data_IF_071875840778
#
_entry.id   IF_071875840778
#
_cell.length_a   1.000
_cell.length_b   1.000
_cell.length_c   1.000
_cell.angle_alpha   90.00
_cell.angle_beta   90.00
_cell.angle_gamma   90.00
#
_symmetry.space_group_name_H-M   'P 1'
#
loop_
_entity.id
_entity.type
_entity.pdbx_description
1 polymer ?
#
# COMPACT_ATOMS: atom_id res chain seq x y z
N UNK A 1 -17.44 10.15 -18.53
CA UNK A 1 -17.88 8.56 -18.27
C UNK A 1 -18.54 8.86 -16.48
N UNK A 2 -19.39 7.83 -16.10
CA UNK A 2 -19.89 7.82 -15.22
C UNK A 2 -19.15 6.27 -14.72
N UNK A 3 -18.53 6.35 -13.55
CA UNK A 3 -17.46 5.00 -13.56
C UNK A 3 -18.32 4.56 -11.72
N UNK A 4 -18.21 3.48 -11.76
CA UNK A 4 -18.95 2.57 -10.69
C UNK A 4 -17.61 2.21 -10.30
N UNK A 5 -16.89 1.91 -9.17
CA UNK A 5 -15.82 1.60 -8.53
C UNK A 5 -16.46 0.77 -7.49
N UNK A 6 -16.36 -0.90 -7.42
CA UNK A 6 -16.69 -1.87 -6.71
C UNK A 6 -15.74 -2.47 -5.72
N UNK A 7 -16.10 -2.43 -4.58
CA UNK A 7 -14.66 -2.36 -3.32
C UNK A 7 -15.73 -3.03 -2.17
N UNK A 8 -15.46 -3.97 -1.53
CA UNK A 8 -15.46 -4.76 -0.20
C UNK A 8 -14.27 -3.94 0.82
N UNK A 9 -13.39 -3.18 0.46
CA UNK A 9 -12.61 -2.13 1.43
C UNK A 9 -12.78 -0.74 1.16
N UNK A 10 -13.01 0.17 2.02
CA UNK A 10 -13.00 1.15 1.88
C UNK A 10 -13.23 2.06 3.23
N UNK A 11 -12.88 3.73 3.32
CA UNK A 11 -13.12 3.91 4.10
C UNK A 11 -14.07 4.07 5.11
N UNK A 12 -14.02 3.52 6.50
CA UNK A 12 -12.74 4.39 7.86
C UNK A 12 -11.94 3.30 7.22
N UNK A 13 -11.81 1.98 6.76
CA UNK A 13 -10.84 1.24 7.11
C UNK A 13 -9.62 1.95 6.17
N UNK A 14 -8.54 2.06 7.02
CA UNK A 14 -7.92 2.45 6.84
C UNK A 14 -6.49 1.48 5.91
N UNK A 15 -6.66 1.74 4.52
CA UNK A 15 -5.86 0.40 4.40
C UNK A 15 -4.95 0.83 2.51
N UNK A 16 -3.86 0.20 2.63
CA UNK A 16 -3.16 0.77 1.11
C UNK A 16 -4.13 0.72 -0.44
N UNK A 17 -4.96 -0.70 -0.24
CA UNK A 17 -6.49 -0.46 -1.33
C UNK A 17 -7.28 0.73 -1.08
N UNK A 18 -7.71 0.77 -0.05
CA UNK A 18 -8.96 2.20 0.20
C UNK A 18 -7.77 3.81 0.06
N UNK A 19 -6.66 3.82 -0.06
CA UNK A 19 -6.27 5.01 -0.37
C UNK A 19 -6.03 5.00 -1.81
N UNK A 20 -5.68 3.41 -2.52
CA UNK A 20 -5.64 4.20 -3.97
C UNK A 20 -7.30 4.48 -4.63
N UNK A 21 -7.91 3.32 -4.06
CA UNK A 21 -9.25 3.68 -4.82
C UNK A 21 -9.20 5.61 -4.27
N UNK A 22 -9.66 5.75 -3.37
CA UNK A 22 -9.42 6.88 -3.18
C UNK A 22 -8.76 8.25 -3.81
N UNK A 23 -7.56 7.79 -3.99
CA UNK A 23 -6.51 8.45 -5.13
C UNK A 23 -6.72 8.39 -6.40
N UNK A 24 -7.43 7.09 -7.05
CA UNK A 24 -8.14 6.98 -8.55
C UNK A 24 -9.75 7.80 -8.81
N UNK A 25 -10.73 8.07 -7.65
CA UNK A 25 -11.33 8.22 -7.37
C UNK A 25 -10.94 10.22 -7.57
N UNK A 26 -10.75 10.58 -6.69
CA UNK A 26 -10.25 11.95 -6.94
C UNK A 26 -9.93 12.42 -8.09
N UNK A 27 -8.64 11.72 -8.93
CA UNK A 27 -7.73 11.93 -10.17
C UNK A 27 -9.16 11.43 -11.65
N UNK A 28 -9.74 10.60 -11.52
CA UNK A 28 -11.00 10.66 -12.28
C UNK A 28 -11.27 11.43 -12.38
N UNK A 29 -12.24 12.29 -11.07
CA UNK A 29 -13.00 13.18 -11.39
C UNK A 29 -12.27 15.07 -11.94
N UNK A 30 -11.22 15.04 -11.50
CA UNK A 30 -10.18 16.23 -11.61
C UNK A 30 -10.13 15.90 -13.60
N UNK A 31 -10.24 14.89 -14.08
CA UNK A 31 -10.39 14.62 -15.37
C UNK A 31 -11.57 14.94 -16.24
N UNK A 32 -12.89 14.86 -14.94
CA UNK A 32 -14.18 15.75 -15.93
C UNK A 32 -15.33 13.78 -15.55
N UNK A 33 -14.83 13.21 -14.74
CA UNK A 33 -15.85 11.84 -14.96
C UNK A 33 -16.30 11.79 -13.35
N UNK A 34 -17.37 11.03 -13.38
CA UNK A 34 -18.17 11.24 -12.36
C UNK A 34 -18.51 9.70 -12.20
N UNK A 35 -17.60 9.51 -10.62
CA UNK A 35 -17.45 8.22 -10.04
C UNK A 35 -18.31 8.19 -8.71
N UNK A 36 -18.89 6.67 -8.84
CA UNK A 36 -19.32 6.26 -7.68
C UNK A 36 -18.64 4.98 -7.25
N UNK A 37 -18.67 5.38 -5.99
CA UNK A 37 -18.22 3.90 -4.95
C UNK A 37 -19.20 2.87 -4.55
N UNK A 38 -19.25 2.07 -4.93
CA UNK A 38 -20.28 0.65 -3.91
C UNK A 38 -19.21 -0.14 -3.06
N UNK A 39 -19.44 0.25 -1.77
CA UNK A 39 -19.11 -0.52 -1.01
C UNK A 39 -19.58 -1.03 0.49
N UNK A 40 -18.73 -1.96 1.18
CA UNK A 40 -19.95 -2.25 2.47
C UNK A 40 -20.31 -1.44 3.49
N UNK A 41 -21.07 -1.46 4.46
CA UNK A 41 -21.69 -0.47 5.63
C UNK A 41 -20.41 -0.73 6.23
N UNK A 42 -20.26 0.21 7.23
CA UNK A 42 -19.70 0.33 8.80
C UNK A 42 -20.39 0.55 9.51
N UNK A 43 -19.96 0.25 10.89
CA UNK A 43 -20.73 0.71 12.45
C UNK A 43 -20.72 2.22 12.16
N UNK A 44 -19.48 3.19 12.38
CA UNK A 44 -18.94 4.43 12.74
C UNK A 44 -19.04 4.98 11.13
N UNK A 45 -19.79 4.90 10.18
CA UNK A 45 -20.36 5.56 9.19
C UNK A 45 -21.48 6.38 9.02
N UNK A 46 -21.69 7.77 8.78
CA UNK A 46 -22.94 7.99 8.56
C UNK A 46 -23.53 7.86 7.18
N UNK A 47 -24.33 6.85 6.49
CA UNK A 47 -24.49 6.92 5.00
C UNK A 47 -25.03 7.68 4.03
N UNK A 48 -25.12 8.67 4.60
CA UNK A 48 -25.58 9.86 3.86
C UNK A 48 -24.38 11.24 3.74
N UNK A 49 -23.44 11.24 4.17
CA UNK A 49 -22.02 12.05 4.10
C UNK A 49 -21.50 12.58 2.81
N UNK A 50 -22.18 11.11 1.97
CA UNK A 50 -21.67 11.34 0.67
C UNK A 50 -22.19 10.19 -0.36
N UNK A 51 -23.25 11.29 -1.06
CA UNK A 51 -24.33 10.65 -2.06
C UNK A 51 -23.63 10.11 -2.91
N UNK A 52 -22.10 9.80 -3.32
CA UNK A 52 -21.41 8.94 -4.08
C UNK A 52 -20.75 7.76 -3.86
N UNK A 53 -20.93 7.94 -2.53
CA UNK A 53 -20.82 6.18 -1.42
C UNK A 53 -21.74 5.38 -1.05
N UNK A 54 -22.03 4.70 -1.98
CA UNK A 54 -23.07 3.52 -1.68
C UNK A 54 -22.72 2.49 -1.25
N UNK A 55 -23.57 2.23 0.38
CA UNK A 55 -23.36 1.42 1.25
C UNK A 55 -24.34 -0.08 1.45
N UNK A 56 -23.58 -0.88 0.68
CA UNK A 56 -24.10 -1.89 0.73
C UNK A 56 -24.12 -2.92 1.99
N UNK A 57 -25.03 -3.06 3.07
CA UNK A 57 -25.47 -4.21 3.77
C UNK A 57 -24.43 -5.23 3.92
N UNK A 58 -23.81 -5.22 5.02
CA UNK A 58 -22.59 -6.27 5.12
C UNK A 58 -22.64 -6.74 6.51
N UNK A 59 -22.07 -8.00 5.99
CA UNK A 59 -21.58 -8.67 7.88
C UNK A 59 -19.92 -8.64 7.78
N UNK A 60 -19.41 -8.17 9.09
CA UNK A 60 -17.92 -8.77 9.28
C UNK A 60 -17.85 -10.16 9.06
N UNK A 61 -16.54 -10.42 8.62
CA UNK A 61 -15.97 -11.86 8.12
C UNK A 61 -15.87 -12.55 8.53
N UNK A 62 -15.94 -13.41 9.16
CA UNK A 62 -15.42 -14.57 10.50
C UNK A 62 -13.60 -14.70 10.77
N UNK A 63 -13.45 -15.01 9.10
CA UNK A 63 -11.70 -14.96 9.00
C UNK A 63 -11.24 -14.07 8.97
N UNK A 64 -11.16 -12.80 9.13
CA UNK A 64 -11.05 -11.42 8.85
C UNK A 64 -11.35 -10.16 9.53
N UNK A 65 -11.61 -9.87 11.00
CA UNK A 65 -12.29 -9.04 11.59
C UNK A 65 -12.43 -7.59 11.01
N UNK A 66 -11.76 -7.38 10.31
CA UNK A 66 -11.10 -6.19 9.68
C UNK A 66 -12.13 -5.70 8.37
N UNK A 67 -12.44 -7.37 7.13
CA UNK A 67 -12.92 -7.26 6.15
C UNK A 67 -14.69 -7.59 6.73
N UNK A 68 -15.48 -6.93 5.56
CA UNK A 68 -17.12 -7.22 5.90
C UNK A 68 -17.11 -7.82 4.57
N UNK A 69 -18.41 -8.60 4.35
CA UNK A 69 -18.88 -9.69 3.30
C UNK A 69 -20.61 -8.62 3.08
N UNK A 70 -20.68 -8.35 2.06
CA UNK A 70 -22.47 -8.00 1.57
C UNK A 70 -23.10 -8.86 0.93
N UNK A 71 -24.01 -9.04 2.02
CA UNK A 71 -25.03 -10.46 1.78
C UNK A 71 -26.53 -10.18 0.91
N UNK A 72 -26.78 -8.97 1.16
CA UNK A 72 -28.21 -8.28 0.47
C UNK A 72 -28.50 -7.38 -0.11
N UNK A 73 -29.31 -6.66 -0.80
CA UNK A 73 -28.93 -5.44 -1.23
C UNK A 73 -28.91 -4.96 -2.97
N UNK A 74 -28.46 -6.44 -3.75
CA UNK A 74 -27.96 -6.65 -4.94
C UNK A 74 -28.59 -6.12 -5.82
N UNK A 75 -29.86 -6.16 -5.66
CA UNK A 75 -30.86 -5.81 -6.79
C UNK A 75 -31.21 -4.01 -6.53
N UNK A 76 -31.11 -3.47 -5.70
CA UNK A 76 -31.29 -2.17 -5.17
C UNK A 76 -29.73 -1.43 -5.71
N UNK A 77 -28.39 -2.22 -5.59
CA UNK A 77 -27.24 -1.67 -6.07
C UNK A 77 -27.59 -1.68 -7.82
N UNK A 78 -27.75 -2.62 -8.27
CA UNK A 78 -28.80 -2.56 -9.80
C UNK A 78 -28.97 -1.61 -10.19
N UNK A 79 -30.05 -1.40 -9.38
CA UNK A 79 -31.29 -0.23 -9.66
C UNK A 79 -30.51 0.99 -9.60
N UNK A 80 -29.95 1.59 -8.36
CA UNK A 80 -29.00 2.66 -8.40
C UNK A 80 -27.79 2.61 -9.66
N UNK A 81 -26.91 1.60 -10.09
CA UNK A 81 -26.30 1.58 -11.27
C UNK A 81 -26.79 1.89 -12.73
N UNK A 82 -28.19 1.41 -12.42
CA UNK A 82 -29.52 2.13 -13.51
C UNK A 82 -29.72 3.80 -13.84
N UNK A 83 -29.65 4.10 -12.41
CA UNK A 83 -30.53 5.44 -12.19
C UNK A 83 -28.87 6.46 -12.59
N UNK A 84 -27.68 5.84 -11.60
CA UNK A 84 -26.42 6.83 -12.20
C UNK A 84 -25.89 6.27 -13.60
N UNK A 85 -26.72 5.55 -14.39
CA UNK A 85 -26.16 4.76 -15.92
C UNK A 85 -24.92 5.12 -16.16
N UNK A 86 -24.14 3.80 -15.33
CA UNK A 86 -23.36 3.53 -15.09
C UNK A 86 -22.83 2.83 -16.93
N UNK A 87 -21.53 3.53 -16.85
CA UNK A 87 -20.71 3.81 -18.34
C UNK A 87 -19.87 2.67 -18.44
N UNK A 88 -19.44 2.11 -17.33
CA UNK A 88 -17.91 1.52 -17.06
C UNK A 88 -17.79 0.91 -15.49
N UNK A 89 -18.14 -0.64 -15.20
CA UNK A 89 -17.41 -0.66 -13.76
C UNK A 89 -15.85 -1.21 -13.57
N UNK A 90 -15.26 -0.67 -12.74
CA UNK A 90 -14.03 -0.93 -11.92
C UNK A 90 -13.80 -1.43 -11.32
N UNK A 91 -13.84 -2.85 -10.97
CA UNK A 91 -13.72 -3.60 -9.30
C UNK A 91 -12.48 -3.59 -8.74
N UNK A 92 -12.35 -3.55 -7.61
CA UNK A 92 -11.02 -3.33 -6.83
C UNK A 92 -10.82 -4.59 -5.65
N UNK A 93 -11.65 -5.46 -5.51
CA UNK A 93 -11.87 -6.91 -4.55
C UNK A 93 -12.38 -7.70 -5.22
N UNK A 94 -11.55 -8.85 -5.14
CA UNK A 94 -12.56 -10.07 -5.58
C UNK A 94 -13.55 -10.98 -4.88
N UNK A 95 -14.08 -9.75 -3.76
CA UNK A 95 -15.05 -10.58 -3.11
C UNK A 95 -16.16 -10.63 -3.61
N UNK A 96 -17.18 -10.28 -2.56
CA UNK A 96 -18.73 -9.85 -2.46
C UNK A 96 -19.14 -8.87 -3.37
N UNK A 97 -18.38 -7.71 -3.54
CA UNK A 97 -18.81 -6.60 -4.21
C UNK A 97 -18.08 -6.44 -5.71
N UNK A 98 -16.83 -7.28 -5.57
CA UNK A 98 -16.03 -7.23 -7.14
C UNK A 98 -17.22 -8.03 -7.59
N UNK A 99 -17.77 -9.16 -7.76
CA UNK A 99 -18.44 -10.44 -8.27
C UNK A 99 -19.97 -9.52 -8.19
N UNK A 100 -20.31 -8.88 -7.19
CA UNK A 100 -21.30 -7.67 -7.85
C UNK A 100 -21.62 -6.66 -8.86
N UNK A 101 -20.24 -6.44 -8.67
CA UNK A 101 -19.81 -5.33 -9.86
C UNK A 101 -19.69 -6.49 -11.29
N UNK A 102 -19.35 -7.34 -11.28
CA UNK A 102 -18.96 -8.19 -12.57
C UNK A 102 -20.57 -8.94 -13.03
N UNK A 103 -21.36 -8.68 -12.01
CA UNK A 103 -23.05 -8.98 -12.24
C UNK A 103 -23.94 -7.56 -12.95
N UNK A 104 -23.61 -7.15 -12.39
CA UNK A 104 -24.63 -5.42 -12.59
C UNK A 104 -23.47 -5.12 -13.87
N UNK A 105 -22.56 -5.39 -14.24
CA UNK A 105 -21.86 -4.99 -15.69
C UNK A 105 -22.52 -6.01 -16.79
N UNK A 106 -23.09 -6.77 -16.41
CA UNK A 106 -23.53 -8.26 -17.06
C UNK A 106 -24.93 -7.74 -17.77
N UNK A 107 -25.67 -7.16 -16.63
CA UNK A 107 -27.13 -7.11 -16.64
C UNK A 107 -26.81 -5.86 -17.34
N UNK A 108 -25.99 -4.42 -17.26
CA UNK A 108 -26.18 -3.34 -18.08
C UNK A 108 -25.74 -3.60 -19.43
N UNK A 109 -24.86 -4.77 -19.82
CA UNK A 109 -24.12 -4.48 -20.91
C UNK A 109 -23.15 -3.51 -21.08
N UNK A 110 -22.32 -3.70 -20.10
CA UNK A 110 -21.28 -2.31 -20.23
C UNK A 110 -20.08 -3.11 -19.91
N UNK A 111 -18.82 -2.07 -20.00
CA UNK A 111 -17.45 -2.70 -19.60
C UNK A 111 -17.62 -3.10 -18.28
N UNK A 112 -16.36 -3.82 -17.54
CA UNK A 112 -16.24 -3.95 -16.62
C UNK A 112 -14.47 -4.62 -16.46
N UNK A 113 -13.65 -3.50 -15.96
CA UNK A 113 -12.32 -3.73 -15.61
C UNK A 113 -11.81 -4.13 -13.76
N UNK A 114 -10.80 -4.31 -14.08
CA UNK A 114 -10.75 -5.03 -12.13
C UNK A 114 -8.80 -4.47 -12.01
N UNK A 115 -8.69 -4.24 -10.65
CA UNK A 115 -7.39 -3.67 -9.90
C UNK A 115 -6.98 -5.29 -9.17
N UNK A 116 -6.17 -5.57 -9.36
CA UNK A 116 -6.03 -6.91 -8.71
C UNK A 116 -4.47 -5.84 -7.76
N UNK A 117 -5.19 -5.91 -6.52
CA UNK A 117 -4.37 -5.59 -5.42
C UNK A 117 -3.85 -6.15 -4.52
N UNK A 118 -4.06 -7.42 -4.33
CA UNK A 118 -3.47 -8.26 -3.15
C UNK A 118 -3.13 -9.67 -3.96
N UNK A 119 -1.65 -10.03 -3.09
CA UNK A 119 -0.95 -11.41 -3.33
C UNK A 119 -1.42 -11.98 -2.61
N UNK A 120 -2.75 -12.92 -2.92
CA UNK A 120 -3.54 -13.96 -1.95
C UNK A 120 -2.34 -15.11 -1.13
N UNK A 121 -1.51 -15.52 -2.41
CA UNK A 121 -0.50 -16.08 -2.06
C UNK A 121 -0.41 -16.14 -0.73
N UNK A 122 0.35 -15.05 -0.12
CA UNK A 122 1.06 -14.37 0.79
C UNK A 122 0.08 -14.66 2.01
N UNK A 123 -1.28 -14.42 1.75
CA UNK A 123 -2.49 -14.47 3.24
C UNK A 123 -3.15 -15.49 3.16
N UNK A 124 -3.17 -16.46 2.61
CA UNK A 124 -3.52 -18.15 3.14
C UNK A 124 -3.36 -18.83 4.24
N UNK A 125 -1.73 -18.22 4.79
CA UNK A 125 -1.68 -18.67 5.97
C UNK A 125 -2.61 -18.25 7.08
N UNK A 126 -3.02 -17.33 7.13
CA UNK A 126 -4.18 -16.32 8.18
C UNK A 126 -5.67 -17.07 7.86
N UNK A 127 -6.03 -17.71 6.71
CA UNK A 127 -7.37 -18.39 6.49
C UNK A 127 -7.22 -19.45 7.42
N UNK A 128 -7.75 -20.05 8.47
CA UNK A 128 -8.40 -20.80 9.16
C UNK A 128 -6.99 -21.71 9.18
N UNK A 129 -5.68 -21.02 9.90
CA UNK A 129 -4.19 -21.30 10.17
C UNK A 129 -3.66 -22.28 9.00
N UNK A 130 -4.09 -21.70 7.52
CA UNK A 130 -3.69 -22.46 6.51
C UNK A 130 -4.45 -23.65 5.68
N UNK A 131 -5.56 -24.55 6.73
CA UNK A 131 -5.98 -25.81 6.42
C UNK A 131 -7.55 -25.49 5.62
N UNK A 132 -7.70 -24.52 5.01
CA UNK A 132 -9.18 -24.18 4.45
C UNK A 132 -8.97 -24.19 2.77
N UNK A 133 -7.80 -23.26 2.81
CA UNK A 133 -7.50 -22.85 1.04
C UNK A 133 -6.10 -23.44 0.98
N UNK A 134 -5.90 -24.20 -0.33
CA UNK A 134 -4.14 -24.51 -0.86
C UNK A 134 -3.86 -23.12 -1.56
N UNK A 135 -2.51 -22.81 -1.82
CA UNK A 135 -2.42 -21.86 -2.51
C UNK A 135 -2.72 -22.32 -3.91
N UNK A 136 -2.38 -23.94 -3.96
CA UNK A 136 -3.08 -23.98 -5.81
C UNK A 136 -4.34 -23.92 -6.01
N UNK A 137 -5.26 -23.70 -4.87
CA UNK A 137 -6.96 -23.28 -5.07
C UNK A 137 -6.74 -21.47 -5.69
N UNK A 138 -6.32 -20.94 -4.99
CA UNK A 138 -5.75 -19.41 -4.87
C UNK A 138 -5.85 -19.24 -6.61
N UNK A 139 -5.38 -19.69 -7.48
CA UNK A 139 -5.25 -19.51 -8.93
C UNK A 139 -6.59 -20.08 -9.38
N UNK A 140 -7.28 -21.20 -9.06
CA UNK A 140 -8.61 -21.13 -9.48
C UNK A 140 -9.55 -20.47 -9.54
N UNK A 141 -9.43 -19.92 -8.08
CA UNK A 141 -10.49 -18.26 -7.84
C UNK A 141 -10.16 -17.10 -8.36
N UNK A 142 -8.83 -17.03 -8.53
CA UNK A 142 -8.56 -15.84 -9.27
C UNK A 142 -8.79 -15.79 -10.78
N UNK A 143 -8.51 -17.30 -11.18
CA UNK A 143 -9.04 -16.84 -12.83
C UNK A 143 -10.46 -17.36 -13.34
N UNK A 144 -10.94 -17.34 -12.42
CA UNK A 144 -12.44 -17.81 -12.29
C UNK A 144 -13.11 -16.32 -12.24
N UNK A 145 -12.85 -15.81 -11.37
CA UNK A 145 -12.86 -14.38 -11.18
C UNK A 145 -12.43 -13.33 -12.77
N UNK A 146 -11.24 -13.43 -12.77
CA UNK A 146 -10.93 -12.59 -13.88
C UNK A 146 -11.39 -13.11 -14.93
N UNK A 147 -11.95 -14.02 -15.68
CA UNK A 147 -12.66 -14.34 -16.66
C UNK A 147 -13.30 -13.81 -17.28
N UNK A 148 -14.37 -13.11 -16.14
CA UNK A 148 -15.76 -12.41 -16.63
C UNK A 148 -15.54 -10.79 -16.41
N UNK A 149 -14.35 -10.32 -17.28
CA UNK A 149 -13.74 -9.18 -16.79
C UNK A 149 -13.25 -8.91 -18.13
N UNK A 150 -13.04 -7.39 -18.34
CA UNK A 150 -12.50 -7.52 -20.33
C UNK A 150 -10.89 -6.97 -19.98
N UNK A 151 -10.46 -6.60 -18.41
CA UNK A 151 -9.11 -5.92 -18.75
C UNK A 151 -8.65 -5.89 -17.23
N UNK A 152 -7.85 -6.22 -16.71
CA UNK A 152 -6.64 -6.41 -16.12
C UNK A 152 -6.13 -5.53 -15.67
N UNK A 153 -5.83 -4.29 -14.70
CA UNK A 153 -4.70 -3.45 -14.24
C UNK A 153 -3.82 -3.98 -12.85
N UNK A 154 -2.24 -4.33 -13.47
CA UNK A 154 -1.56 -4.85 -12.45
C UNK A 154 -0.90 -3.73 -11.69
N UNK A 155 -0.76 -3.55 -10.26
CA UNK A 155 0.19 -2.30 -10.02
C UNK A 155 1.25 -3.05 -10.36
N UNK A 156 2.31 -3.67 -10.82
CA UNK A 156 3.68 -3.81 -10.77
C UNK A 156 3.54 -5.32 -11.61
N UNK A 157 5.30 -5.72 -12.03
CA UNK A 157 4.91 -6.08 -13.16
C UNK A 157 4.88 -7.65 -12.46
N UNK A 158 5.53 -7.36 -11.17
CA UNK A 158 5.19 -9.06 -10.23
C UNK A 158 3.58 -9.48 -10.54
N UNK A 159 2.91 -8.09 -10.60
CA UNK A 159 1.27 -9.40 -10.17
C UNK A 159 0.75 -9.46 -11.67
N UNK A 160 1.63 -8.38 -12.83
CA UNK A 160 1.17 -9.20 -14.15
C UNK A 160 1.73 -10.29 -14.56
N UNK A 161 3.00 -10.84 -14.00
CA UNK A 161 3.71 -12.19 -14.40
C UNK A 161 2.64 -13.05 -13.54
N UNK A 162 2.78 -13.24 -12.22
CA UNK A 162 1.87 -14.00 -11.14
C UNK A 162 0.34 -14.14 -12.14
N UNK A 163 -0.42 -13.35 -12.44
CA UNK A 163 -2.10 -13.56 -13.31
C UNK A 163 -2.00 -14.15 -14.74
N UNK A 164 -0.31 -14.27 -15.30
CA UNK A 164 0.17 -14.64 -16.54
C UNK A 164 0.50 -16.27 -16.07
N UNK A 165 1.25 -16.74 -15.29
CA UNK A 165 1.85 -17.99 -14.36
C UNK A 165 0.45 -18.54 -14.42
N UNK A 166 -0.96 -17.80 -13.58
CA UNK A 166 -1.79 -18.45 -13.16
C UNK A 166 -3.13 -18.44 -15.07
N UNK A 167 -2.27 -18.33 -16.03
CA UNK A 167 -2.91 -18.46 -17.29
C UNK A 167 -4.27 -17.64 -17.46
N UNK A 168 -4.42 -16.41 -16.70
CA UNK A 168 -5.38 -15.11 -17.40
C UNK A 168 -4.99 -14.45 -18.83
N UNK A 169 -5.82 -14.82 -19.15
CA UNK A 169 -5.95 -14.71 -20.81
C UNK A 169 -5.95 -13.08 -20.92
N UNK A 170 -7.38 -12.58 -20.32
CA UNK A 170 -7.57 -11.12 -20.42
C UNK A 170 -6.42 -9.90 -20.64
N UNK A 171 -6.73 -8.80 -21.63
CA UNK A 171 -5.88 -8.07 -21.27
C UNK A 171 -5.07 -7.37 -19.55
N UNK A 172 -3.81 -7.81 -19.76
CA UNK A 172 -3.11 -7.14 -18.57
C UNK A 172 -2.44 -6.09 -18.70
N UNK A 173 -2.43 -4.82 -18.05
CA UNK A 173 -2.07 -3.44 -18.12
C UNK A 173 -0.94 -3.34 -16.62
N UNK A 174 0.02 -3.22 -16.82
CA UNK A 174 1.19 -2.71 -15.51
C UNK A 174 0.39 -1.12 -14.95
N UNK A 175 -0.26 -0.51 -14.50
CA UNK A 175 0.07 0.78 -14.01
C UNK A 175 -0.29 1.09 -12.72
N UNK A 176 1.05 1.02 -11.83
CA UNK A 176 1.48 1.20 -10.29
C UNK A 176 0.75 2.68 -9.96
N UNK A 177 -0.43 2.43 -8.74
CA UNK A 177 -0.67 2.93 -7.89
C UNK A 177 -0.11 3.98 -7.58
N UNK A 178 -0.29 5.56 -8.01
CA UNK A 178 0.23 6.64 -7.66
C UNK A 178 0.09 7.39 -6.38
N UNK A 179 0.85 8.42 -5.79
CA UNK A 179 0.10 9.60 -4.40
C UNK A 179 -0.17 10.35 -4.27
N UNK A 180 -0.81 11.70 -3.65
CA UNK A 180 -0.80 12.74 -3.77
C UNK A 180 0.48 13.37 -3.01
N UNK A 181 1.27 13.82 -4.08
CA UNK A 181 2.76 14.58 -3.95
C UNK A 181 2.52 15.40 -2.84
N UNK A 182 1.56 16.53 -3.02
CA UNK A 182 1.49 17.64 -1.99
C UNK A 182 1.32 16.87 -0.77
N UNK A 183 1.03 15.79 -0.28
CA UNK A 183 0.89 14.97 1.16
C UNK A 183 1.64 14.85 1.69
N UNK A 184 3.06 15.23 1.05
CA UNK A 184 4.39 14.84 1.18
C UNK A 184 5.44 15.31 0.98
N UNK A 185 5.52 16.42 0.02
CA UNK A 185 6.25 17.30 -0.24
C UNK A 185 5.96 18.31 0.98
N UNK A 186 4.99 18.76 1.27
CA UNK A 186 4.71 19.92 2.83
C UNK A 186 6.18 20.62 2.74
N UNK A 187 6.39 21.52 2.05
CA UNK A 187 7.28 23.03 2.03
C UNK A 187 6.66 23.43 3.44
N UNK A 188 6.42 23.56 4.40
CA UNK A 188 5.91 24.26 5.11
C UNK A 188 6.58 23.62 6.57
N UNK A 189 7.04 22.45 6.39
CA UNK A 189 7.73 21.54 7.24
C UNK A 189 8.82 21.91 7.36
N UNK A 190 9.26 22.37 8.68
CA UNK A 190 11.11 23.13 8.21
C UNK A 190 11.61 22.49 9.34
N UNK A 191 12.77 22.40 8.83
CA UNK A 191 13.73 21.53 9.90
C UNK A 191 13.48 21.56 11.48
N UNK A 192 13.28 22.96 11.91
CA UNK A 192 12.87 23.56 13.11
C UNK A 192 11.66 22.11 13.63
N UNK A 193 10.68 22.04 13.13
CA UNK A 193 9.54 20.29 12.99
C UNK A 193 9.87 18.79 12.98
N UNK A 194 11.69 18.75 12.63
CA UNK A 194 11.95 17.75 12.00
C UNK A 194 13.43 17.69 13.77
N UNK A 195 13.49 18.22 13.54
CA UNK A 195 14.59 18.73 15.09
C UNK A 195 13.95 18.55 16.24
N UNK A 196 12.36 18.84 16.04
CA UNK A 196 11.64 19.05 17.21
C UNK A 196 11.22 17.28 17.41
N UNK A 197 10.67 16.94 16.35
CA UNK A 197 9.89 15.42 16.41
C UNK A 197 11.56 14.66 17.00
N UNK A 198 12.05 14.63 16.14
CA UNK A 198 13.80 13.88 16.45
C UNK A 198 13.98 13.83 18.29
N UNK A 199 13.84 15.45 18.40
CA UNK A 199 14.14 15.53 20.51
C UNK A 199 12.69 14.84 21.16
N UNK A 200 11.47 15.06 20.43
CA UNK A 200 10.60 14.20 21.10
C UNK A 200 10.60 12.24 21.00
N UNK A 201 11.25 11.71 20.27
CA UNK A 201 11.99 10.92 19.86
C UNK A 201 13.25 10.28 20.37
N UNK A 202 14.02 10.90 21.43
CA UNK A 202 15.16 11.00 22.15
C UNK A 202 16.16 10.72 20.84
N UNK A 203 16.12 11.19 20.10
CA UNK A 203 17.16 11.10 19.25
C UNK A 203 17.88 12.38 19.14
N UNK A 204 19.25 12.47 19.49
CA UNK A 204 20.06 13.38 19.71
C UNK A 204 20.76 13.90 18.79
N UNK A 205 21.41 14.92 18.60
CA UNK A 205 22.35 15.48 17.23
C UNK A 205 23.31 15.24 16.73
N UNK A 206 23.59 14.63 15.55
CA UNK A 206 24.62 13.65 14.88
C UNK A 206 24.08 12.15 15.19
N UNK A 207 23.02 11.41 15.54
CA UNK A 207 22.38 10.71 15.64
C UNK A 207 21.78 10.28 13.92
N UNK A 208 21.84 8.97 13.19
CA UNK A 208 20.64 8.92 12.36
C UNK A 208 19.64 8.11 12.88
N UNK A 209 19.11 8.45 11.92
CA UNK A 209 17.47 7.82 12.25
C UNK A 209 17.00 7.23 10.87
N UNK A 210 16.66 6.20 11.13
CA UNK A 210 15.93 5.13 9.95
C UNK A 210 14.76 4.65 10.60
N UNK A 211 13.86 4.98 10.16
CA UNK A 211 12.53 4.51 9.99
C UNK A 211 11.68 3.06 9.14
N UNK A 212 11.01 2.33 10.04
CA UNK A 212 10.41 1.36 9.44
C UNK A 212 8.70 1.91 9.93
N UNK A 213 7.80 2.40 8.80
CA UNK A 213 6.56 2.36 9.05
C UNK A 213 5.76 1.60 8.30
N UNK A 214 4.80 1.01 8.90
CA UNK A 214 3.70 0.00 8.28
C UNK A 214 2.71 -0.57 8.95
N UNK A 215 1.94 -1.32 8.53
CA UNK A 215 1.00 -2.06 9.53
C UNK A 215 2.23 -3.02 10.25
N UNK A 216 2.11 -3.36 11.69
CA UNK A 216 2.85 -4.32 12.32
C UNK A 216 2.33 -5.68 12.33
N UNK A 217 3.09 -6.29 11.39
CA UNK A 217 2.43 -8.17 10.92
C UNK A 217 3.73 -9.07 10.85
N UNK A 218 3.95 -10.04 11.11
CA UNK A 218 5.03 -10.54 10.42
C UNK A 218 4.88 -10.89 9.13
N UNK A 219 4.16 -10.50 7.78
CA UNK A 219 4.72 -10.47 6.48
C UNK A 219 6.01 -9.26 6.36
N UNK A 220 5.71 -8.29 7.14
CA UNK A 220 6.62 -6.71 6.99
C UNK A 220 8.34 -7.04 7.61
N UNK A 221 7.86 -8.13 7.66
CA UNK A 221 9.48 -8.31 8.27
C UNK A 221 10.36 -7.96 8.92
N UNK A 222 9.72 -6.85 9.82
CA UNK A 222 10.50 -6.11 10.86
C UNK A 222 11.68 -6.72 11.69
N UNK A 223 10.96 -8.01 11.96
CA UNK A 223 11.98 -9.32 12.64
C UNK A 223 13.28 -8.93 12.48
N UNK A 224 13.66 -9.14 10.47
CA UNK A 224 14.63 -8.91 9.93
C UNK A 224 15.17 -7.86 10.25
N UNK A 225 14.88 -6.63 10.06
CA UNK A 225 15.24 -5.39 10.05
C UNK A 225 16.02 -5.17 12.00
N UNK A 226 15.38 -5.57 12.73
CA UNK A 226 16.10 -5.74 14.59
C UNK A 226 17.03 -6.56 14.10
N UNK A 227 17.13 -7.63 13.66
CA UNK A 227 17.70 -8.40 13.59
C UNK A 227 19.55 -7.84 13.14
N UNK A 228 19.41 -7.43 11.31
CA UNK A 228 20.46 -6.53 10.98
C UNK A 228 20.69 -5.56 11.60
N UNK A 229 20.13 -4.56 12.25
CA UNK A 229 20.23 -3.29 12.79
C UNK A 229 21.11 -3.66 14.19
N UNK A 230 20.43 -5.02 14.98
CA UNK A 230 22.07 -5.16 16.13
C UNK A 230 22.90 -5.87 15.48
N UNK A 231 23.12 -5.90 13.98
CA UNK A 231 24.64 -6.46 13.32
C UNK A 231 25.48 -4.89 13.59
N UNK A 232 23.99 -3.77 12.72
CA UNK A 232 25.35 -2.37 12.68
C UNK A 232 25.20 -1.69 13.91
N UNK A 233 24.96 -1.84 14.62
CA UNK A 233 24.86 -1.01 16.40
C UNK A 233 26.57 -1.68 16.62
N UNK A 234 27.32 -2.56 16.10
CA UNK A 234 28.78 -3.03 16.81
C UNK A 234 29.52 -2.26 15.55
N UNK A 235 29.37 -1.71 14.87
CA UNK A 235 29.68 -0.42 13.91
C UNK A 235 29.55 0.79 14.03
N UNK A 236 28.62 1.31 14.01
CA UNK A 236 28.10 2.69 14.26
C UNK A 236 27.20 2.65 15.64
N UNK A 237 27.04 3.21 16.16
CA UNK A 237 26.75 3.44 17.48
C UNK A 237 25.37 4.53 17.28
N UNK A 238 25.84 5.76 16.46
CA UNK A 238 24.78 6.90 16.42
C UNK A 238 23.80 6.47 15.62
N UNK A 239 22.93 5.21 15.53
CA UNK A 239 22.10 5.66 14.80
C UNK A 239 20.94 4.95 16.01
N UNK A 240 19.13 5.69 15.02
CA UNK A 240 18.17 4.93 15.99
C UNK A 240 17.30 4.54 14.88
N UNK A 241 16.57 3.51 15.63
CA UNK A 241 15.78 2.67 14.48
C UNK A 241 14.09 3.20 15.19
N UNK A 242 13.51 3.95 14.35
CA UNK A 242 11.98 4.33 14.61
C UNK A 242 11.22 3.04 14.06
N UNK A 243 10.14 2.76 14.48
CA UNK A 243 9.39 1.68 14.45
C UNK A 243 8.16 1.78 14.54
N UNK A 244 7.74 2.96 13.33
CA UNK A 244 5.58 3.49 13.15
C UNK A 244 4.91 2.95 12.90
N UNK A 245 3.97 2.42 13.52
CA UNK A 245 2.71 1.44 13.50
C UNK A 245 2.20 0.86 14.56
N UNK A 246 1.17 -0.08 14.06
CA UNK A 246 0.38 -1.20 15.13
C UNK A 246 -0.02 -2.22 14.68
N UNK A 247 -0.09 -3.24 15.07
CA UNK A 247 -0.49 -4.73 14.72
C UNK A 247 -0.27 -5.33 15.70
N UNK A 248 -0.19 -6.91 14.88
CA UNK A 248 -0.84 -8.13 16.33
C UNK A 248 0.59 -8.42 16.41
N UNK A 249 1.78 -7.92 15.51
CA UNK A 249 3.08 -8.48 15.59
C UNK A 249 4.40 -7.60 16.87
N UNK A 250 3.56 -6.50 17.36
CA UNK A 250 4.24 -5.26 17.77
C UNK A 250 4.58 -5.99 19.42
N UNK A 251 3.83 -6.47 20.04
CA UNK A 251 4.65 -7.09 21.47
C UNK A 251 5.91 -8.04 21.31
N UNK A 252 5.98 -8.88 19.95
CA UNK A 252 6.99 -9.71 19.65
C UNK A 252 8.04 -8.88 19.69
N UNK A 253 8.23 -7.92 18.46
CA UNK A 253 9.19 -7.15 18.09
C UNK A 253 9.89 -6.58 19.29
N UNK A 254 9.20 -5.60 20.49
CA UNK A 254 9.95 -5.43 21.67
C UNK A 254 10.24 -7.00 22.52
N UNK A 255 9.55 -8.06 22.71
CA UNK A 255 10.80 -9.18 23.21
C UNK A 255 12.02 -9.27 22.33
N UNK A 256 11.60 -9.25 21.34
CA UNK A 256 13.26 -10.06 19.94
C UNK A 256 14.21 -8.46 20.30
N UNK A 257 13.77 -6.90 20.19
CA UNK A 257 14.76 -5.96 20.58
C UNK A 257 15.40 -6.12 22.15
N UNK A 258 14.53 -6.63 23.20
CA UNK A 258 15.04 -6.68 24.54
C UNK A 258 15.89 -8.40 23.94
N UNK A 259 15.45 -9.41 23.74
CA UNK A 259 16.41 -10.39 23.43
C UNK A 259 17.69 -10.01 22.64
N UNK A 260 17.96 -8.95 21.59
CA UNK A 260 19.05 -8.30 20.62
C UNK A 260 20.21 -7.57 21.87
N UNK A 261 18.95 -6.79 23.24
CA UNK A 261 19.81 -5.63 23.69
C UNK A 261 19.86 -4.38 23.30
N UNK A 262 18.76 -4.16 22.10
CA UNK A 262 18.67 -3.03 21.39
C UNK A 262 17.92 -2.42 21.79
N UNK A 263 17.30 -2.37 22.61
CA UNK A 263 16.34 -1.85 23.23
C UNK A 263 16.18 -0.03 23.33
N UNK A 264 17.39 0.11 23.37
CA UNK A 264 17.88 1.49 24.25
C UNK A 264 17.77 2.26 22.71
N UNK A 265 18.27 1.60 21.30
CA UNK A 265 18.31 2.35 20.12
C UNK A 265 17.07 1.78 18.94
N UNK A 266 15.72 1.11 19.35
CA UNK A 266 14.56 1.32 18.77
C UNK A 266 13.71 2.05 19.64
N UNK A 267 12.90 2.81 18.85
CA UNK A 267 11.65 3.30 19.35
C UNK A 267 10.23 3.17 18.66
N UNK A 268 9.47 2.61 19.62
CA UNK A 268 8.21 1.97 19.14
C UNK A 268 7.17 3.24 19.56
N UNK A 269 6.81 3.65 17.93
CA UNK A 269 5.94 5.04 18.67
C UNK A 269 4.35 4.48 18.65
N UNK A 270 4.10 3.34 18.17
CA UNK A 270 2.35 2.94 18.12
C UNK A 270 2.08 3.66 16.78
N UNK A 271 0.57 3.64 16.32
CA UNK A 271 0.28 4.32 16.04
C UNK A 271 0.41 6.29 15.68
N UNK A 272 1.09 6.31 14.50
CA UNK A 272 1.18 7.79 13.98
C UNK A 272 -0.05 8.43 13.04
N UNK A 273 -0.64 9.59 13.35
CA UNK A 273 -1.95 9.91 12.74
C UNK A 273 -1.17 10.40 10.79
N UNK A 274 -2.22 10.25 9.92
CA UNK A 274 -1.97 10.62 8.44
C UNK A 274 -1.62 11.84 8.61
N UNK A 275 -1.65 12.78 9.08
CA UNK A 275 -1.67 13.83 8.77
C UNK A 275 0.42 14.48 9.26
N UNK A 276 0.65 13.60 10.47
CA UNK A 276 2.49 13.60 10.80
C UNK A 276 3.05 12.47 10.06
N UNK A 277 2.63 11.76 9.06
CA UNK A 277 3.57 10.77 8.32
C UNK A 277 4.65 11.21 7.24
N UNK A 278 4.01 12.41 6.77
CA UNK A 278 4.82 13.45 5.86
C UNK A 278 6.17 13.66 7.26
N UNK A 279 6.01 14.19 8.36
CA UNK A 279 7.51 14.86 9.11
C UNK A 279 7.98 13.41 9.09
N UNK A 280 7.48 11.98 9.72
CA UNK A 280 8.24 11.17 9.91
C UNK A 280 9.23 11.14 8.70
N UNK A 281 8.74 10.89 7.95
CA UNK A 281 9.54 10.70 6.60
C UNK A 281 10.70 12.01 6.19
N UNK A 282 10.72 12.73 6.49
CA UNK A 282 11.50 14.04 6.31
C UNK A 282 12.59 13.87 7.62
N UNK A 283 11.74 13.45 8.59
CA UNK A 283 13.03 13.47 9.95
C UNK A 283 13.56 12.75 9.55
N UNK A 284 13.80 11.57 8.88
CA UNK A 284 14.26 10.20 8.82
C UNK A 284 15.48 10.34 7.89
N UNK A 285 17.07 9.72 7.69
CA UNK A 285 17.74 9.96 7.09
C UNK A 285 17.44 8.34 6.24
N UNK A 286 16.78 8.09 6.46
CA UNK A 286 16.32 6.84 5.23
C UNK A 286 15.16 6.13 5.82
N UNK A 287 14.49 5.53 5.11
CA UNK A 287 13.41 4.62 5.16
C UNK A 287 13.63 3.13 4.87
N UNK A 288 13.35 2.39 5.88
CA UNK A 288 14.16 0.72 5.75
C UNK A 288 12.69 0.00 5.82
N UNK A 289 12.79 -1.08 4.97
CA UNK A 289 11.31 -2.40 4.84
C UNK A 289 12.40 -3.31 4.26
N UNK A 290 11.67 -4.69 5.20
CA UNK A 290 12.28 -5.76 4.94
C UNK A 290 10.97 -6.36 4.31
N UNK A 291 9.96 -6.48 4.13
CA UNK A 291 8.91 -7.03 3.43
C UNK A 291 9.32 -7.24 1.89
N UNK A 292 8.80 -8.70 1.76
CA UNK A 292 8.38 -9.40 0.30
C UNK A 292 7.36 -9.80 0.12
N UNK A 293 6.60 -9.65 0.65
CA UNK A 293 4.84 -9.46 0.12
C UNK A 293 4.16 -8.21 -0.52
N UNK A 294 5.16 -7.43 -0.52
CA UNK A 294 4.09 -5.94 -1.20
C UNK A 294 4.06 -6.70 -3.14
N UNK A 295 2.72 -5.90 -3.38
CA UNK A 295 2.59 -5.86 -4.51
C UNK A 295 2.90 -4.68 -5.36
N UNK A 296 3.01 -3.56 -4.28
CA UNK A 296 3.72 -1.87 -5.17
C UNK A 296 4.24 -1.71 -3.61
N UNK A 297 4.15 -1.39 -2.70
CA UNK A 297 4.19 -0.52 -1.64
C UNK A 297 4.18 0.86 -1.56
N UNK A 298 3.19 0.97 -0.73
CA UNK A 298 2.71 2.85 -1.33
C UNK A 298 3.89 3.67 -0.38
N UNK A 299 4.35 2.88 0.94
CA UNK A 299 5.43 3.49 1.77
C UNK A 299 6.62 3.75 1.34
N UNK A 300 6.98 2.77 0.12
CA UNK A 300 8.31 3.45 -0.56
C UNK A 300 7.80 4.86 -1.56
N UNK A 301 6.65 4.69 -2.02
CA UNK A 301 6.79 6.21 -2.84
C UNK A 301 6.44 7.37 -2.21
N UNK A 302 5.45 6.81 -0.48
CA UNK A 302 5.78 8.38 0.29
C UNK A 302 7.02 8.61 0.84
N UNK A 303 7.96 7.80 0.94
CA UNK A 303 9.27 7.64 1.56
C UNK A 303 9.70 8.54 0.03
N UNK A 304 9.93 8.58 -1.00
CA UNK A 304 10.81 9.10 -2.03
C UNK A 304 10.04 10.61 -2.32
N UNK A 305 9.03 10.69 -2.26
CA UNK A 305 8.00 11.93 -2.11
C UNK A 305 8.38 12.68 -0.93
N UNK A 306 8.48 12.13 -0.13
CA UNK A 306 9.18 13.22 1.23
C UNK A 306 10.75 13.71 1.27
N UNK A 307 11.43 13.29 0.16
CA UNK A 307 12.95 13.02 -0.13
C UNK A 307 13.69 12.52 0.54
N UNK A 308 13.14 11.55 1.39
CA UNK A 308 13.73 10.40 1.87
C UNK A 308 14.12 9.12 1.30
N UNK A 309 15.48 8.93 1.07
CA UNK A 309 15.47 7.40 0.32
C UNK A 309 15.64 6.26 1.02
N UNK A 310 15.47 4.99 0.29
CA UNK A 310 15.14 4.06 0.76
C UNK A 310 16.06 2.56 0.71
N UNK A 311 15.80 2.08 1.60
CA UNK A 311 16.60 0.52 2.18
C UNK A 311 15.43 -0.25 2.36
N UNK A 312 14.93 -1.69 0.75
CA UNK A 312 14.90 -2.47 0.31
C UNK A 312 15.06 -3.84 0.07
N UNK A 313 14.44 -4.75 0.43
CA UNK A 313 14.51 -6.08 -0.41
C UNK A 313 14.50 -5.77 -1.32
N UNK A 314 15.09 -6.12 -2.67
CA UNK A 314 14.94 -6.01 -4.63
C UNK A 314 14.25 -6.84 -4.77
N UNK A 315 13.29 -6.30 -5.63
CA UNK A 315 12.83 -6.86 -6.59
C UNK A 315 12.25 -5.97 -7.67
N UNK A 316 11.85 -7.07 -8.66
CA UNK A 316 11.92 -6.24 -10.05
C UNK A 316 11.35 -4.81 -10.43
N UNK A 317 9.87 -4.73 -9.00
CA UNK A 317 9.30 -3.51 -9.34
C UNK A 317 10.07 -2.19 -8.46
N UNK A 318 11.15 -2.43 -7.41
CA UNK A 318 12.01 -1.74 -6.70
C UNK A 318 13.32 -1.33 -7.63
N UNK A 319 13.47 -2.20 -8.37
CA UNK A 319 14.77 -1.81 -9.15
C UNK A 319 14.18 -1.09 -9.88
N UNK A 320 13.24 -0.92 -10.57
CA UNK A 320 12.57 0.36 -11.21
C UNK A 320 12.51 1.45 -10.46
N UNK A 321 11.96 1.43 -9.40
CA UNK A 321 11.17 2.59 -9.00
C UNK A 321 12.91 3.15 -8.31
N UNK A 322 13.74 2.39 -7.72
CA UNK A 322 15.11 2.37 -6.89
C UNK A 322 16.27 2.61 -7.92
N UNK A 323 15.97 3.22 -9.40
CA UNK A 323 16.96 2.85 -10.22
C UNK A 323 18.24 4.16 -10.39
N UNK A 324 18.49 4.71 -9.23
CA UNK A 324 19.95 5.27 -8.96
C UNK A 324 20.15 5.50 -7.14
N UNK A 325 21.08 5.36 -7.14
CA UNK A 325 22.00 5.14 -5.61
C UNK A 325 21.23 6.60 -4.74
N UNK A 326 20.50 8.03 -5.20
CA UNK A 326 19.88 8.70 -4.77
C UNK A 326 18.68 8.31 -4.35
N UNK A 327 17.74 7.52 -4.67
CA UNK A 327 15.96 6.74 -4.22
C UNK A 327 16.74 6.13 -2.98
N UNK A 328 18.11 5.63 -3.00
CA UNK A 328 18.14 4.43 -2.46
C UNK A 328 18.58 3.40 -2.44
N UNK A 329 18.85 2.47 -1.50
CA UNK A 329 19.96 0.83 -1.69
C UNK A 329 19.03 -0.59 -1.79
N UNK A 330 19.10 -1.04 -2.49
CA UNK A 330 18.47 -2.70 -2.73
C UNK A 330 19.58 -3.88 -2.28
N UNK A 331 18.59 -4.87 -1.51
CA UNK A 331 19.95 -5.65 -1.01
C UNK A 331 18.91 -6.81 -1.32
N UNK A 332 19.41 -7.97 -1.35
CA UNK A 332 18.90 -9.35 -2.34
C UNK A 332 18.97 -10.39 -1.01
N UNK A 333 19.14 -10.24 0.25
CA UNK A 333 19.32 -11.43 1.47
C UNK A 333 19.25 -10.75 2.41
N UNK A 334 18.40 -11.73 3.60
CA UNK A 334 18.72 -11.36 4.93
C UNK A 334 20.17 -11.02 5.49
N UNK A 335 21.25 -11.65 4.93
CA UNK A 335 22.25 -11.08 5.28
C UNK A 335 23.11 -9.57 5.51
N UNK A 336 22.74 -9.61 3.79
CA UNK A 336 23.01 -8.25 3.31
C UNK A 336 22.75 -7.21 3.85
N UNK A 337 21.34 -7.21 4.65
CA UNK A 337 20.33 -5.93 5.10
C UNK A 337 21.28 -4.80 5.43
N UNK A 338 22.19 -6.05 7.06
CA UNK A 338 23.43 -5.07 7.51
C UNK A 338 23.95 -4.06 6.63
N UNK A 339 25.22 -5.03 6.01
CA UNK A 339 25.93 -4.21 5.57
C UNK A 339 24.94 -3.19 4.29
N UNK A 340 23.82 -3.28 3.83
CA UNK A 340 22.97 -2.19 3.07
C UNK A 340 23.11 -1.03 3.82
N UNK A 341 22.13 -1.15 4.60
CA UNK A 341 21.96 -0.32 5.92
C UNK A 341 23.65 0.63 6.22
N UNK A 342 24.81 0.05 6.64
CA UNK A 342 25.90 0.74 6.88
C UNK A 342 26.58 1.27 5.77
N UNK A 343 26.40 0.84 4.29
CA UNK A 343 26.75 1.66 3.18
C UNK A 343 25.45 2.82 3.02
N UNK A 344 24.62 2.92 3.18
CA UNK A 344 23.57 3.81 3.24
C UNK A 344 23.96 5.01 4.19
N UNK A 345 24.64 4.57 5.55
CA UNK A 345 24.94 5.57 6.30
C UNK A 345 26.45 6.36 6.24
N UNK A 346 26.77 5.76 5.13
CA UNK A 346 28.45 5.93 5.39
C UNK A 346 28.35 6.99 3.52
N UNK A 347 26.82 6.85 2.61
CA UNK A 347 26.82 7.46 1.14
C UNK A 347 25.58 8.29 1.57
N UNK A 348 26.01 9.72 1.94
CA UNK A 348 24.63 10.51 1.92
C UNK A 348 24.02 11.00 0.44
N UNK A 349 23.31 10.32 0.22
CA UNK A 349 22.75 10.40 -1.13
C UNK A 349 22.32 12.34 -1.18
N UNK A 350 22.92 12.79 -2.28
CA UNK A 350 22.72 14.06 -2.77
C UNK A 350 21.55 13.70 -4.18
N UNK A 351 20.06 14.52 -3.35
CA UNK A 351 19.21 14.16 -4.83
C UNK A 351 19.24 15.27 -5.41
N UNK A 352 19.74 15.16 -6.71
CA UNK A 352 19.65 16.33 -7.83
C UNK A 352 18.13 16.56 -8.26
N UNK A 353 17.87 17.85 -8.29
CA UNK A 353 16.82 18.37 -8.42
C UNK A 353 16.05 18.00 -9.89
N UNK A 354 17.04 17.42 -10.65
CA UNK A 354 15.99 16.98 -12.16
C UNK A 354 15.74 15.86 -12.10
N UNK A 355 16.28 14.65 -11.53
CA UNK A 355 15.87 13.35 -11.84
C UNK A 355 15.15 13.57 -10.93
N UNK A 356 15.27 13.90 -9.79
CA UNK A 356 13.71 13.78 -8.45
C UNK A 356 12.27 14.36 -9.42
N UNK A 357 12.39 15.01 -10.09
CA UNK A 357 11.09 16.17 -10.28
C UNK A 357 10.62 14.64 -11.51
N UNK A 358 11.03 13.60 -12.69
CA UNK A 358 10.62 13.15 -13.51
C UNK A 358 10.29 11.95 -12.35
N UNK A 359 11.02 11.44 -11.37
CA UNK A 359 10.83 10.42 -10.51
C UNK A 359 9.62 10.60 -9.97
N UNK A 360 9.22 12.02 -9.54
CA UNK A 360 7.76 12.62 -8.70
C UNK A 360 6.80 12.78 -9.54
N UNK A 361 6.74 12.62 -10.57
CA UNK A 361 5.86 12.83 -11.75
C UNK A 361 5.62 10.84 -12.25
N UNK A 362 6.24 10.63 -11.94
CA UNK A 362 6.12 8.92 -12.47
C UNK A 362 5.31 8.42 -11.13
N UNK A 363 5.73 8.57 -10.12
CA UNK A 363 4.82 8.49 -8.73
C UNK A 363 3.60 9.28 -8.52
N UNK A 364 3.18 10.01 -9.07
CA UNK A 364 2.63 11.00 -8.84
C UNK A 364 1.05 10.57 -8.66
N UNK A 365 -0.14 10.69 -8.25
CA UNK A 365 -1.66 10.26 -8.65
C UNK A 365 -2.15 10.91 -9.82
N UNK A 366 -1.66 11.56 -10.53
CA UNK A 366 -2.02 12.64 -11.56
C UNK A 366 -1.40 11.63 -12.90
N UNK A 367 -0.12 11.00 -12.87
CA UNK A 367 -0.06 10.18 -13.62
C UNK A 367 -0.79 9.03 -13.75
N UNK A 368 -1.09 8.41 -12.25
CA UNK A 368 -1.30 7.22 -12.10
C UNK A 368 -2.81 7.57 -12.72
N UNK A 369 -3.96 8.44 -12.65
CA UNK A 369 -5.31 8.56 -12.86
C UNK A 369 -5.78 8.49 -14.47
N UNK A 370 -4.25 9.66 -15.04
CA UNK A 370 -4.22 9.43 -16.54
C UNK A 370 -4.19 8.06 -17.08
N UNK A 371 -2.95 7.22 -16.91
CA UNK A 371 -2.89 6.05 -17.34
C UNK A 371 -4.39 5.15 -17.29
N UNK A 372 -5.00 5.22 -16.49
CA UNK A 372 -6.15 4.43 -15.59
C UNK A 372 -7.30 4.90 -17.01
N UNK A 373 -7.39 6.06 -16.91
CA UNK A 373 -8.19 6.66 -17.95
C UNK A 373 -8.05 6.12 -19.44
N UNK A 374 -6.43 6.00 -19.92
CA UNK A 374 -6.42 5.28 -20.97
C UNK A 374 -6.53 3.93 -21.33
N UNK A 375 -6.82 3.49 -19.81
CA UNK A 375 -6.85 2.38 -20.63
C UNK A 375 -8.43 1.61 -20.40
#
# INVERSE_FOLDING_TARGET
>A
MRIGLFTDTYFPQVSGVATSIRTLKTELEKQGHAVFIFTTTDKDVNRYEDWQIIRIPSVPFFAFKDRRFAYRGFTKALEIAKQYQLDIIHTQTEFSLGLLGIWIARELKIPVIHTYHTQYEDYVHYIAKGMLIRPSMVKYLVRGFLHDVDGVICPSEIVRDLLSKYKVKVEKRVIPTGIELAKFERPEIKEENLLELRSKLGIQEGEKMLLSLSRISFEKNIQAVLVAFAQVLKEEEKVKLVVAGDGPYLDSLKEQAGKLNIQKHVIFTGMIAPSETALYYKAADFFISASTSETQGLTYLESLASGTPVIAHGNPYLENLINDKMFGTLYYGERELAGAILEALIATPDMSEQNLADKLYEISAENFGKRVHEF
#
